data_IF_342234487946
#
_entry.id   IF_342234487946
#
_cell.length_a   1.000
_cell.length_b   1.000
_cell.length_c   1.000
_cell.angle_alpha   90.00
_cell.angle_beta   90.00
_cell.angle_gamma   90.00
#
_symmetry.space_group_name_H-M   'P 1'
#
loop_
_entity.id
_entity.type
_entity.pdbx_description
1 polymer ?
#
# COMPACT_ATOMS: atom_id res chain seq x y z
N UNK A 1 -16.68 -14.35 48.39
CA UNK A 1 -15.71 -14.43 47.45
C UNK A 1 -16.24 -14.91 46.18
N UNK A 2 -17.20 -16.41 46.45
CA UNK A 2 -17.36 -16.66 45.80
C UNK A 2 -17.98 -16.21 44.18
N UNK A 3 -19.41 -15.57 44.31
CA UNK A 3 -20.14 -14.61 43.43
C UNK A 3 -18.97 -13.52 42.61
N UNK A 4 -18.01 -12.76 43.18
CA UNK A 4 -17.21 -12.23 42.04
C UNK A 4 -16.14 -13.26 41.25
N UNK A 5 -16.05 -14.05 41.43
CA UNK A 5 -14.93 -15.39 40.69
C UNK A 5 -15.98 -15.97 39.32
N UNK A 6 -17.13 -16.18 39.83
CA UNK A 6 -18.08 -16.88 38.76
C UNK A 6 -18.10 -15.62 38.12
N UNK A 7 -17.89 -14.14 37.99
CA UNK A 7 -18.54 -12.99 37.69
C UNK A 7 -17.54 -13.43 36.28
N UNK A 8 -16.40 -13.33 37.04
CA UNK A 8 -14.98 -12.79 36.20
C UNK A 8 -14.58 -14.32 34.91
N UNK A 9 -15.28 -15.31 35.42
CA UNK A 9 -15.23 -16.60 34.55
C UNK A 9 -16.15 -16.36 33.44
N UNK A 10 -17.39 -15.96 33.50
CA UNK A 10 -18.02 -15.75 32.67
C UNK A 10 -17.81 -14.57 31.30
N UNK A 11 -17.34 -13.51 31.63
CA UNK A 11 -16.68 -12.62 31.14
C UNK A 11 -15.69 -13.20 30.25
N UNK A 12 -14.50 -13.89 30.76
CA UNK A 12 -13.70 -14.73 29.81
C UNK A 12 -14.27 -15.52 28.75
N UNK A 13 -15.27 -16.13 29.38
CA UNK A 13 -15.62 -17.02 28.32
C UNK A 13 -16.69 -16.63 27.14
N UNK A 14 -17.22 -15.84 27.66
CA UNK A 14 -18.05 -14.83 26.16
C UNK A 14 -16.91 -13.86 25.63
N UNK A 15 -15.78 -13.34 25.82
CA UNK A 15 -14.66 -12.59 25.27
C UNK A 15 -14.28 -14.04 24.08
N UNK A 16 -13.77 -14.84 24.56
CA UNK A 16 -13.05 -16.31 24.04
C UNK A 16 -13.95 -17.02 23.10
N UNK A 17 -15.15 -16.65 23.33
CA UNK A 17 -16.71 -17.27 22.30
C UNK A 17 -16.43 -16.09 20.98
N UNK A 18 -16.36 -14.95 21.50
CA UNK A 18 -16.54 -13.87 20.57
C UNK A 18 -15.07 -13.50 19.81
N UNK A 19 -14.47 -13.91 20.22
CA UNK A 19 -12.94 -13.94 19.69
C UNK A 19 -13.09 -15.21 18.83
N UNK A 20 -13.69 -16.60 18.79
CA UNK A 20 -13.60 -17.72 18.19
C UNK A 20 -14.71 -17.74 16.83
N UNK A 21 -15.73 -16.69 17.04
CA UNK A 21 -16.67 -16.29 15.87
C UNK A 21 -15.89 -15.12 15.21
N UNK A 22 -15.21 -14.09 15.59
CA UNK A 22 -14.56 -13.24 14.54
C UNK A 22 -13.30 -13.90 14.00
N UNK A 23 -12.79 -15.17 14.23
CA UNK A 23 -11.85 -15.93 13.58
C UNK A 23 -12.12 -16.54 12.43
N UNK A 24 -13.91 -17.60 13.24
CA UNK A 24 -14.15 -17.96 12.00
C UNK A 24 -15.17 -17.19 10.62
N UNK A 25 -15.34 -16.15 11.21
CA UNK A 25 -15.78 -15.61 10.28
C UNK A 25 -14.78 -15.09 8.95
N UNK A 26 -13.63 -14.80 8.96
CA UNK A 26 -12.59 -13.89 8.50
C UNK A 26 -12.04 -15.16 7.74
N UNK A 27 -12.21 -16.46 8.19
CA UNK A 27 -11.58 -17.47 7.59
C UNK A 27 -12.80 -17.95 6.20
N UNK A 28 -13.71 -17.73 6.41
CA UNK A 28 -14.91 -17.89 5.94
C UNK A 28 -14.91 -16.24 5.06
N UNK A 29 -14.32 -14.87 4.98
CA UNK A 29 -14.40 -14.26 4.50
C UNK A 29 -13.52 -14.41 3.33
N UNK A 30 -12.12 -14.67 4.05
CA UNK A 30 -11.12 -15.02 2.96
C UNK A 30 -11.35 -15.91 2.12
N UNK A 31 -11.71 -17.43 2.17
CA UNK A 31 -12.28 -18.22 1.01
C UNK A 31 -13.05 -17.83 0.36
N UNK A 32 -14.01 -16.72 0.42
CA UNK A 32 -14.84 -16.13 -0.35
C UNK A 32 -14.19 -15.35 -1.22
N UNK A 33 -13.14 -14.45 -0.51
CA UNK A 33 -12.56 -13.79 -1.68
C UNK A 33 -11.61 -14.25 -2.55
N UNK A 34 -11.03 -15.67 -2.38
CA UNK A 34 -10.40 -16.70 -3.80
C UNK A 34 -11.77 -16.87 -4.29
N UNK A 35 -12.69 -16.76 -3.96
CA UNK A 35 -14.03 -17.40 -5.28
C UNK A 35 -14.54 -15.85 -6.01
N UNK A 36 -13.92 -14.36 -5.48
CA UNK A 36 -14.57 -13.30 -6.25
C UNK A 36 -14.05 -13.07 -7.45
N UNK A 37 -15.09 -12.62 -7.79
CA UNK A 37 -14.73 -11.21 -9.07
C UNK A 37 -14.14 -10.66 -9.55
N UNK A 38 -13.12 -10.73 -10.39
CA UNK A 38 -11.54 -9.64 -10.57
C UNK A 38 -12.20 -8.79 -11.47
N UNK A 39 -11.40 -7.56 -10.53
CA UNK A 39 -11.58 -6.12 -11.36
C UNK A 39 -10.82 -6.07 -12.03
N UNK A 40 -10.26 -5.10 -12.65
CA UNK A 40 -9.22 -4.50 -13.41
C UNK A 40 -9.19 -3.14 -13.77
N UNK A 41 -8.16 -2.31 -13.33
CA UNK A 41 -8.18 -1.08 -13.74
C UNK A 41 -6.47 -0.46 -13.87
N UNK A 42 -6.89 0.64 -14.65
CA UNK A 42 -5.47 1.14 -15.14
C UNK A 42 -5.49 2.87 -14.11
N UNK A 43 -4.11 3.01 -13.48
CA UNK A 43 -4.00 4.18 -12.78
C UNK A 43 -2.89 4.88 -13.60
N UNK A 44 -2.77 6.19 -14.07
CA UNK A 44 -1.77 7.03 -14.10
C UNK A 44 -1.50 7.99 -13.18
N UNK A 45 -0.15 7.62 -12.53
CA UNK A 45 0.26 8.80 -11.36
C UNK A 45 1.91 9.29 -11.94
N UNK A 46 1.91 10.59 -11.07
CA UNK A 46 3.03 11.18 -10.87
C UNK A 46 4.07 11.18 -10.11
N UNK A 47 5.16 10.84 -9.67
CA UNK A 47 6.04 10.35 -8.32
C UNK A 47 6.51 11.69 -8.75
N UNK A 48 6.61 12.67 -7.51
CA UNK A 48 7.49 13.83 -7.27
C UNK A 48 8.72 13.83 -6.74
N UNK A 49 10.21 13.53 -6.92
CA UNK A 49 11.40 12.45 -6.54
C UNK A 49 12.26 13.85 -6.13
N UNK A 50 12.59 14.32 -4.92
CA UNK A 50 13.20 15.18 -4.74
C UNK A 50 14.18 14.62 -3.98
N UNK A 51 15.56 14.27 -4.67
CA UNK A 51 16.70 13.47 -4.64
C UNK A 51 17.61 14.91 -3.38
N UNK A 52 17.29 15.98 -3.66
CA UNK A 52 17.84 16.88 -3.15
C UNK A 52 17.26 18.15 -2.96
N UNK A 53 18.02 19.27 -2.57
CA UNK A 53 17.07 20.96 -2.50
C UNK A 53 17.07 20.88 -1.46
N UNK A 54 15.85 22.18 -0.93
CA UNK A 54 15.49 22.72 0.09
C UNK A 54 15.36 21.15 1.08
N UNK A 55 13.76 20.50 0.10
CA UNK A 55 13.00 19.85 1.15
C UNK A 55 12.85 18.44 0.33
N UNK A 56 14.52 17.72 0.62
CA UNK A 56 14.31 16.64 0.14
C UNK A 56 13.51 14.96 0.76
N UNK A 57 13.08 14.36 -0.31
CA UNK A 57 12.06 13.21 0.29
C UNK A 57 12.50 12.14 -0.10
N UNK A 58 14.32 11.82 -0.83
CA UNK A 58 15.04 10.83 -0.20
C UNK A 58 16.02 11.28 0.20
N UNK A 59 16.47 9.95 1.09
CA UNK A 59 17.72 9.88 1.74
C UNK A 59 18.31 8.49 1.99
N UNK A 60 20.07 8.88 1.83
CA UNK A 60 20.66 7.70 2.05
C UNK A 60 20.63 6.78 3.70
N UNK A 61 20.33 6.44 3.70
CA UNK A 61 20.20 4.69 4.56
C UNK A 61 21.43 3.92 5.14
N UNK A 62 22.11 3.62 3.91
CA UNK A 62 23.40 2.96 3.76
C UNK A 62 24.21 2.97 2.45
N UNK A 63 25.46 2.54 2.61
CA UNK A 63 26.51 2.14 1.87
C UNK A 63 26.74 1.63 2.24
N UNK A 64 27.43 0.86 0.79
CA UNK A 64 28.90 -0.51 0.96
C UNK A 64 30.40 0.40 1.10
N UNK A 65 31.07 -0.29 1.13
CA UNK A 65 32.31 0.10 1.27
C UNK A 65 33.16 0.48 -0.32
N UNK A 66 32.70 -0.34 -1.44
CA UNK A 66 32.84 0.37 -2.51
C UNK A 66 31.75 1.13 -3.56
N UNK A 67 30.46 1.47 -2.66
CA UNK A 67 29.64 1.95 -3.61
C UNK A 67 30.04 3.90 -3.83
N UNK A 68 31.69 4.65 -3.57
CA UNK A 68 32.08 5.76 -4.10
C UNK A 68 32.74 5.01 -5.42
N UNK A 69 33.29 4.28 -5.36
CA UNK A 69 34.03 3.67 -6.40
C UNK A 69 33.48 2.85 -7.54
N UNK A 70 32.29 2.38 -7.00
CA UNK A 70 31.19 1.47 -7.95
C UNK A 70 30.75 2.58 -9.07
N UNK A 71 30.98 2.21 -9.90
CA UNK A 71 30.06 2.81 -11.87
C UNK A 71 28.62 2.73 -11.32
N UNK A 72 28.07 2.50 -10.92
CA UNK A 72 26.52 1.91 -10.69
C UNK A 72 26.14 2.49 -9.50
N UNK A 73 27.27 3.16 -8.03
CA UNK A 73 27.15 3.10 -6.73
C UNK A 73 26.36 1.88 -6.46
N UNK A 74 26.83 0.79 -6.16
CA UNK A 74 26.75 -0.34 -5.90
C UNK A 74 26.64 -0.55 -4.34
N UNK A 75 25.52 -0.85 -3.93
CA UNK A 75 25.61 -1.13 -1.92
C UNK A 75 24.78 0.11 -1.65
N UNK A 76 23.93 1.07 -2.52
CA UNK A 76 23.59 2.67 -2.15
C UNK A 76 22.45 2.05 -1.89
N UNK A 77 21.50 2.05 -0.53
CA UNK A 77 20.24 2.38 0.15
C UNK A 77 19.62 3.45 0.21
N UNK A 78 18.49 3.55 -0.06
CA UNK A 78 17.78 5.28 0.03
C UNK A 78 16.48 4.74 0.74
N UNK A 79 15.94 5.48 1.62
CA UNK A 79 14.91 5.53 1.48
C UNK A 79 14.21 7.21 1.31
N UNK A 80 12.51 6.46 0.48
CA UNK A 80 12.17 7.95 0.19
C UNK A 80 10.73 7.98 0.85
N UNK A 81 9.66 9.10 0.53
CA UNK A 81 8.57 9.16 0.76
C UNK A 81 8.07 10.39 0.03
N UNK A 82 7.86 10.27 -1.38
CA UNK A 82 7.67 10.85 -2.47
C UNK A 82 6.08 11.23 -2.38
N UNK A 83 5.74 12.50 -2.85
CA UNK A 83 4.89 12.73 -3.43
C UNK A 83 4.05 12.47 -4.39
N UNK A 84 2.93 11.84 -4.62
CA UNK A 84 2.20 11.26 -5.56
C UNK A 84 0.90 12.44 -6.13
N UNK A 85 1.26 12.73 -7.88
CA UNK A 85 -0.04 13.68 -8.08
C UNK A 85 -0.44 13.02 -9.49
N UNK A 86 -1.66 13.73 -9.86
CA UNK A 86 -2.70 13.13 -11.06
C UNK A 86 -1.85 13.72 -12.38
N UNK A 87 -1.13 14.46 -11.73
CA UNK A 87 -0.08 15.53 -13.39
C UNK A 87 1.11 15.69 -13.19
N UNK A 88 2.01 15.77 -13.97
CA UNK A 88 3.11 16.29 -13.93
C UNK A 88 3.44 17.09 -13.04
N UNK A 89 3.08 18.37 -12.94
CA UNK A 89 3.01 19.41 -12.45
C UNK A 89 3.21 18.94 -10.54
N UNK A 90 3.60 19.72 -9.93
CA UNK A 90 3.83 19.62 -8.45
C UNK A 90 2.53 19.74 -8.00
N UNK A 91 2.13 20.59 -8.08
CA UNK A 91 0.66 21.40 -7.78
C UNK A 91 -0.50 20.73 -8.30
N UNK A 92 -0.29 19.96 -9.13
CA UNK A 92 -0.93 18.85 -9.43
C UNK A 92 -2.25 18.14 -8.75
N UNK A 93 -3.09 17.58 -8.43
CA UNK A 93 -4.28 17.20 -7.32
C UNK A 93 -3.16 16.09 -6.95
N UNK A 94 -3.05 16.02 -5.68
CA UNK A 94 -1.87 15.07 -4.64
C UNK A 94 -2.95 14.21 -4.35
N UNK A 95 -2.63 12.91 -4.67
CA UNK A 95 -3.20 11.55 -4.83
C UNK A 95 -3.00 10.64 -3.92
N UNK A 96 -1.33 10.69 -3.30
CA UNK A 96 -0.81 9.68 -2.45
C UNK A 96 0.83 9.84 -2.20
N UNK A 97 1.30 8.99 -1.55
CA UNK A 97 2.57 9.26 -1.41
C UNK A 97 3.14 7.42 -1.83
N UNK A 98 4.34 7.87 -2.36
CA UNK A 98 5.46 6.29 -2.96
C UNK A 98 6.28 6.69 -1.17
N UNK A 99 6.77 5.40 -0.89
CA UNK A 99 6.96 4.75 0.22
C UNK A 99 7.54 3.81 0.31
N UNK A 100 9.26 3.96 0.85
CA UNK A 100 9.66 2.52 0.94
C UNK A 100 11.26 2.49 0.18
N UNK A 101 11.97 1.60 -0.05
CA UNK A 101 13.52 1.63 -0.03
C UNK A 101 13.80 1.46 -1.65
N UNK A 102 15.38 1.90 -1.97
CA UNK A 102 15.48 1.47 -3.09
C UNK A 102 16.78 1.00 -3.11
N UNK A 103 17.53 0.26 -4.26
CA UNK A 103 19.01 0.01 -3.81
C UNK A 103 19.64 -0.26 -4.60
N UNK A 104 20.94 0.76 -4.91
CA UNK A 104 21.53 0.29 -6.49
C UNK A 104 22.40 -1.15 -5.86
N UNK A 105 21.71 -2.12 -7.03
CA UNK A 105 21.95 -3.81 -6.94
C UNK A 105 22.60 -4.58 -7.87
N UNK A 106 22.79 -3.14 -8.92
CA UNK A 106 23.56 -4.05 -9.74
C UNK A 106 24.86 -3.49 -10.09
N UNK A 107 26.05 -4.41 -10.63
CA UNK A 107 27.30 -3.91 -10.64
C UNK A 107 27.80 -3.18 -12.04
N UNK A 108 27.06 -3.57 -13.09
CA UNK A 108 27.47 -3.46 -14.58
C UNK A 108 26.36 -2.35 -15.41
N UNK A 109 25.24 -2.11 -14.58
CA UNK A 109 23.83 -1.26 -15.56
C UNK A 109 23.56 -0.57 -14.09
N UNK A 110 23.33 0.91 -14.44
CA UNK A 110 22.45 1.22 -13.15
C UNK A 110 21.66 1.12 -13.20
N UNK A 111 20.73 0.38 -12.33
CA UNK A 111 19.53 -0.21 -12.09
C UNK A 111 19.17 -0.34 -10.52
N UNK A 112 18.13 0.32 -9.60
CA UNK A 112 17.39 -0.07 -9.31
C UNK A 112 17.14 -1.11 -8.59
N UNK A 113 17.10 -1.84 -7.30
CA UNK A 113 15.50 -2.70 -7.14
C UNK A 113 14.98 -1.87 -5.47
N UNK A 114 13.62 -2.15 -6.50
CA UNK A 114 12.72 -1.49 -6.12
C UNK A 114 12.01 -2.15 -5.03
N UNK A 115 11.47 -1.52 -3.93
CA UNK A 115 10.49 -2.22 -2.88
C UNK A 115 9.30 -1.05 -2.16
N UNK A 116 8.91 -0.69 -3.15
CA UNK A 116 7.87 0.63 -2.50
C UNK A 116 6.49 0.31 -2.44
N UNK A 117 5.89 1.23 -1.54
CA UNK A 117 4.18 1.34 -1.37
C UNK A 117 4.04 2.40 -2.15
N UNK A 118 2.64 2.55 -3.34
CA UNK A 118 1.82 3.25 -3.36
C UNK A 118 0.65 3.69 -2.30
N UNK A 119 0.84 4.58 -1.43
CA UNK A 119 -0.04 4.73 -0.29
C UNK A 119 -0.94 5.54 -0.88
N UNK A 120 -2.54 5.18 -1.47
CA UNK A 120 -3.45 6.69 -1.64
C UNK A 120 -4.49 6.91 -0.84
N UNK A 121 -4.78 8.52 -0.21
CA UNK A 121 -4.92 9.41 0.05
C UNK A 121 -5.72 10.11 -0.21
N UNK A 122 -6.35 9.91 -0.94
CA UNK A 122 -7.79 10.62 -1.82
C UNK A 122 -8.18 9.80 -2.89
N UNK A 123 -9.37 10.12 -2.87
CA UNK A 123 -10.27 9.60 -4.11
C UNK A 123 -10.74 8.23 -3.66
N UNK A 124 -11.32 7.76 -4.77
CA UNK A 124 -12.18 6.28 -4.56
C UNK A 124 -10.87 4.99 -4.00
N UNK A 125 -9.76 5.42 -3.74
CA UNK A 125 -9.02 4.75 -3.44
C UNK A 125 -8.20 5.31 -1.90
N UNK A 126 -8.65 6.11 -0.97
CA UNK A 126 -7.89 6.78 0.02
C UNK A 126 -7.84 5.37 0.48
N UNK A 127 -6.66 5.30 1.64
CA UNK A 127 -6.46 4.27 2.63
C UNK A 127 -6.21 2.96 1.76
N UNK A 128 -5.95 2.80 0.57
CA UNK A 128 -5.43 1.67 0.24
C UNK A 128 -4.36 1.89 -0.80
N UNK A 129 -3.42 0.53 -0.87
CA UNK A 129 -2.01 0.86 -1.09
C UNK A 129 -1.84 -0.20 -2.25
N UNK A 130 -0.45 -0.15 -2.93
CA UNK A 130 -0.27 -1.19 -4.23
C UNK A 130 1.18 -1.35 -3.23
N UNK A 131 1.40 -2.39 -3.67
CA UNK A 131 2.70 -3.06 -3.22
C UNK A 131 3.83 -3.34 -4.46
N UNK A 132 4.84 -2.22 -4.91
CA UNK A 132 5.59 -2.65 -6.10
C UNK A 132 7.37 -3.10 -6.08
N UNK A 133 7.20 -4.10 -6.79
CA UNK A 133 8.74 -4.90 -6.36
C UNK A 133 9.65 -5.28 -7.92
N UNK A 134 10.36 -4.92 -8.11
CA UNK A 134 11.19 -4.48 -9.31
C UNK A 134 12.37 -4.40 -9.27
N UNK A 135 12.91 -4.82 -10.40
CA UNK A 135 14.21 -3.93 -10.76
C UNK A 135 14.09 -3.03 -12.20
N UNK A 136 14.67 -1.75 -11.51
CA UNK A 136 14.72 -0.40 -12.34
C UNK A 136 15.94 -0.11 -13.03
N UNK A 137 16.30 -0.91 -14.57
CA UNK A 137 16.92 -0.13 -15.17
C UNK A 137 17.05 1.44 -15.47
N UNK A 138 17.59 2.49 -15.16
CA UNK A 138 17.08 3.73 -15.26
C UNK A 138 17.57 4.53 -16.70
N UNK A 139 18.78 4.03 -17.69
CA UNK A 139 18.89 4.40 -18.98
C UNK A 139 17.38 3.77 -19.69
N UNK A 140 17.11 3.04 -19.39
CA UNK A 140 15.97 2.49 -20.44
C UNK A 140 14.76 3.45 -20.18
N UNK A 141 14.01 3.86 -21.22
CA UNK A 141 12.71 4.74 -21.83
C UNK A 141 11.88 4.52 -20.86
N UNK A 142 11.17 3.51 -20.65
CA UNK A 142 10.16 2.17 -20.06
C UNK A 142 10.73 1.12 -19.75
N UNK A 143 10.62 1.36 -18.38
CA UNK A 143 10.76 0.02 -17.12
C UNK A 143 9.44 -0.75 -16.60
N UNK A 144 9.52 -2.14 -16.36
CA UNK A 144 8.48 -2.63 -16.20
C UNK A 144 8.56 -2.86 -14.53
N UNK A 145 7.85 -2.90 -13.94
CA UNK A 145 7.98 -3.01 -12.55
C UNK A 145 6.79 -4.27 -11.91
N UNK A 146 6.73 -5.53 -11.29
CA UNK A 146 5.54 -6.21 -10.71
C UNK A 146 4.82 -5.25 -9.85
N UNK A 147 3.40 -5.18 -9.78
CA UNK A 147 2.24 -5.35 -8.83
C UNK A 147 2.22 -6.33 -7.95
N UNK A 148 2.64 -6.65 -6.78
CA UNK A 148 3.04 -7.97 -6.19
C UNK A 148 1.63 -7.93 -5.02
N UNK A 149 1.06 -6.86 -4.99
CA UNK A 149 0.24 -6.74 -4.24
C UNK A 149 -0.22 -5.46 -3.39
N UNK A 150 -1.43 -5.66 -2.72
CA UNK A 150 -2.26 -4.25 -2.16
C UNK A 150 -2.81 -4.35 -0.84
N UNK A 151 -3.57 -3.18 -0.31
CA UNK A 151 -4.39 -3.62 0.80
C UNK A 151 -5.81 -2.40 0.40
N UNK A 152 -6.32 -2.40 1.46
CA UNK A 152 -7.99 -1.77 0.96
C UNK A 152 -8.56 -1.89 0.11
N UNK A 153 -8.93 -1.58 -0.93
CA UNK A 153 -9.88 -1.63 -2.44
C UNK A 153 -8.75 -2.89 -3.07
N UNK A 154 -7.37 -2.30 -2.89
CA UNK A 154 -6.77 -3.48 -3.70
C UNK A 154 -6.09 -4.69 -2.93
N UNK A 155 -7.03 -5.40 -2.40
CA UNK A 155 -6.98 -6.66 -1.65
C UNK A 155 -6.65 -7.41 -2.51
N UNK A 156 -5.83 -8.41 -2.62
CA UNK A 156 -5.38 -9.30 -3.71
C UNK A 156 -4.74 -9.12 -4.68
N UNK A 157 -4.08 -7.87 -4.82
CA UNK A 157 -4.21 -7.00 -6.26
C UNK A 157 -2.60 -8.02 -6.71
N UNK A 158 -2.78 -7.57 -8.47
CA UNK A 158 -1.82 -8.21 -9.08
C UNK A 158 -1.48 -7.51 -10.37
N UNK A 159 -0.61 -7.64 -11.12
CA UNK A 159 -0.54 -6.84 -12.04
C UNK A 159 0.84 -6.11 -12.58
N UNK A 160 0.89 -5.42 -13.33
CA UNK A 160 2.27 -4.93 -13.60
C UNK A 160 2.44 -3.00 -13.68
N UNK A 161 3.42 -2.65 -13.52
CA UNK A 161 3.24 -0.86 -13.71
C UNK A 161 4.63 -0.83 -14.73
N UNK A 162 4.17 0.42 -15.95
CA UNK A 162 5.15 1.03 -16.81
C UNK A 162 5.20 2.13 -16.02
N UNK A 163 6.92 2.89 -16.13
CA UNK A 163 7.44 3.95 -15.51
C UNK A 163 8.41 4.62 -16.59
N UNK A 164 8.69 5.54 -16.94
CA UNK A 164 9.59 6.64 -17.64
C UNK A 164 9.85 7.84 -16.64
N UNK A 165 10.94 8.44 -17.24
CA UNK A 165 11.34 9.71 -16.48
C UNK A 165 10.64 10.62 -17.44
N UNK A 166 9.82 11.64 -16.79
CA UNK A 166 8.72 12.11 -17.77
C UNK A 166 10.13 13.72 -17.63
N UNK A 167 10.32 13.69 -16.86
CA UNK A 167 11.40 15.14 -16.34
C UNK A 167 12.79 14.84 -15.20
N UNK A 168 13.67 15.80 -15.33
CA UNK A 168 14.83 15.74 -14.44
C UNK A 168 14.99 17.13 -14.55
N UNK A 169 15.55 17.92 -13.12
CA UNK A 169 16.17 18.84 -13.19
C UNK A 169 17.46 18.82 -12.22
N UNK A 170 18.68 18.94 -12.94
CA UNK A 170 20.13 18.39 -12.14
C UNK A 170 20.49 19.59 -11.28
N UNK A 171 20.15 20.77 -11.67
CA UNK A 171 19.79 21.78 -10.32
C UNK A 171 19.43 21.86 -9.35
N UNK A 172 18.26 21.26 -9.37
CA UNK A 172 17.34 21.00 -7.67
C UNK A 172 17.35 19.33 -7.47
N UNK A 173 18.08 18.53 -8.18
CA UNK A 173 17.82 17.22 -8.24
C UNK A 173 16.53 16.38 -8.31
N UNK A 174 15.58 17.07 -9.11
CA UNK A 174 13.98 16.93 -8.93
C UNK A 174 14.11 16.08 -10.06
N UNK A 175 12.98 15.29 -9.82
CA UNK A 175 12.91 14.29 -11.09
C UNK A 175 11.25 14.31 -11.01
N UNK A 176 10.41 14.21 -11.74
CA UNK A 176 9.18 13.73 -11.89
C UNK A 176 9.31 12.55 -12.99
N UNK A 177 8.48 11.45 -12.45
CA UNK A 177 8.15 10.16 -12.67
C UNK A 177 7.14 9.64 -12.83
N UNK A 178 6.74 8.99 -14.56
CA UNK A 178 5.20 8.95 -14.69
C UNK A 178 5.34 7.39 -14.47
N UNK A 179 4.20 6.87 -14.08
CA UNK A 179 3.29 5.18 -13.61
C UNK A 179 2.44 4.72 -14.40
N UNK A 180 2.43 4.35 -15.49
CA UNK A 180 0.75 3.85 -15.73
C UNK A 180 0.76 2.46 -15.10
N UNK A 181 -0.45 1.97 -14.08
CA UNK A 181 0.16 0.67 -13.14
C UNK A 181 -1.33 0.07 -13.97
N UNK A 182 -1.12 -1.06 -14.22
CA UNK A 182 -2.39 -2.59 -14.96
C UNK A 182 -2.75 -3.05 -13.50
N UNK A 183 -3.66 -2.78 -12.54
CA UNK A 183 -3.86 -3.87 -11.80
C UNK A 183 -5.20 -4.63 -11.85
N UNK A 184 -4.99 -6.07 -11.75
CA UNK A 184 -6.23 -6.77 -11.18
C UNK A 184 -6.23 -6.86 -9.96
N UNK A 185 -7.74 -7.03 -9.03
CA UNK A 185 -7.56 -6.83 -7.52
C UNK A 185 -9.20 -7.53 -7.25
N UNK A 186 -9.36 -8.18 -6.14
CA UNK A 186 -11.11 -8.98 -6.23
C UNK A 186 -11.64 -7.79 -5.10
N UNK A 187 -12.89 -7.92 -6.34
CA UNK A 187 -14.34 -6.71 -4.94
C UNK A 187 -14.95 -7.87 -4.24
N UNK A 188 -14.87 -7.90 -2.83
CA UNK A 188 -16.16 -8.21 -1.85
C UNK A 188 -17.26 -7.57 -2.07
N UNK A 189 -18.22 -7.99 -2.55
CA UNK A 189 -19.47 -7.43 -2.52
C UNK A 189 -20.24 -8.77 -1.70
N UNK A 190 -20.64 -8.82 -0.16
CA UNK A 190 -21.27 -9.36 0.65
C UNK A 190 -22.42 -8.71 1.14
N UNK A 191 -23.57 -9.46 1.36
CA UNK A 191 -25.09 -9.02 1.91
C UNK A 191 -24.41 -10.21 2.92
N UNK A 192 -25.10 -10.22 4.38
CA UNK A 192 -25.29 -11.38 4.89
C UNK A 192 -26.38 -11.62 5.65
N UNK A 193 -27.54 -12.21 5.47
CA UNK A 193 -28.85 -12.52 6.76
C UNK A 193 -28.35 -12.97 7.75
N UNK A 194 -28.24 -12.35 9.10
CA UNK A 194 -27.83 -13.30 10.28
C UNK A 194 -28.90 -13.84 10.76
N UNK A 195 -29.57 -14.97 10.31
CA UNK A 195 -30.82 -15.87 11.16
C UNK A 195 -30.28 -15.49 12.69
N UNK A 196 -30.97 -15.17 13.58
CA UNK A 196 -30.73 -14.86 15.11
C UNK A 196 -31.96 -15.69 15.53
N UNK A 197 -32.13 -16.37 17.12
CA UNK A 197 -33.00 -16.74 17.66
C UNK A 197 -33.85 -16.10 17.72
N UNK A 198 -34.13 -14.86 17.23
CA UNK A 198 -35.03 -13.86 17.78
C UNK A 198 -35.42 -13.19 16.10
N UNK A 199 -34.98 -13.63 14.98
CA UNK A 199 -35.39 -13.65 13.60
C UNK A 199 -34.34 -12.66 12.85
N UNK A 200 -34.69 -12.78 11.35
CA UNK A 200 -33.57 -12.46 10.81
C UNK A 200 -32.85 -10.79 10.71
N UNK A 201 -31.92 -10.28 11.28
CA UNK A 201 -31.80 -9.15 10.82
C UNK A 201 -31.02 -9.23 9.80
N UNK A 202 -31.35 -8.12 8.68
CA UNK A 202 -30.46 -7.80 7.07
C UNK A 202 -29.34 -6.80 8.09
N UNK A 203 -28.17 -7.67 8.50
CA UNK A 203 -26.87 -6.63 8.37
C UNK A 203 -25.62 -6.60 7.38
N UNK A 204 -26.38 -5.21 6.88
CA UNK A 204 -25.36 -4.67 5.66
C UNK A 204 -24.09 -4.30 6.59
N UNK A 205 -22.96 -5.44 6.65
CA UNK A 205 -21.82 -5.54 7.09
C UNK A 205 -21.28 -5.71 5.99
N UNK A 206 -21.19 -4.12 5.51
CA UNK A 206 -19.21 -4.09 4.92
C UNK A 206 -18.97 -3.98 5.49
N UNK A 207 -18.19 -5.28 4.87
CA UNK A 207 -16.33 -5.42 5.38
C UNK A 207 -15.32 -4.69 5.36
N UNK A 208 -15.86 -3.51 6.36
CA UNK A 208 -15.09 -2.21 6.46
C UNK A 208 -13.87 -2.10 7.32
N UNK A 209 -12.80 -3.06 7.31
CA UNK A 209 -12.16 -3.37 7.68
C UNK A 209 -11.45 -1.81 7.08
N UNK A 210 -11.08 -0.90 7.90
CA UNK A 210 -10.33 0.57 7.43
C UNK A 210 -10.84 1.59 6.39
N UNK A 211 -12.23 2.51 7.04
CA UNK A 211 -12.22 3.50 6.70
C UNK A 211 -11.39 4.61 7.94
N UNK A 212 -10.05 4.72 7.77
CA UNK A 212 -9.05 5.53 8.80
C UNK A 212 -10.17 6.91 8.76
N UNK A 213 -11.00 7.03 8.38
CA UNK A 213 -11.11 8.71 8.26
C UNK A 213 -12.07 9.21 9.18
N UNK A 214 -13.15 8.35 10.04
CA UNK A 214 -13.94 9.19 11.22
C UNK A 214 -13.23 8.98 12.65
N UNK A 215 -12.25 9.62 12.91
CA UNK A 215 -12.25 9.97 13.95
C UNK A 215 -13.09 10.71 14.76
N UNK A 216 -13.78 9.84 15.79
CA UNK A 216 -14.54 10.68 16.81
C UNK A 216 -14.70 9.07 18.07
N UNK A 217 -13.77 8.78 18.41
CA UNK A 217 -13.57 7.82 19.75
C UNK A 217 -12.99 9.02 20.59
N UNK A 218 -14.62 9.75 21.05
CA UNK A 218 -14.12 9.99 22.94
C UNK A 218 -14.21 8.57 23.71
N UNK A 219 -12.87 8.71 24.32
CA UNK A 219 -12.16 7.85 25.26
C UNK A 219 -13.33 7.15 26.82
N UNK A 220 -13.58 6.42 26.76
CA UNK A 220 -13.88 5.90 27.63
C UNK A 220 -13.02 4.70 28.50
N UNK A 221 -12.39 5.30 29.55
CA UNK A 221 -11.48 4.84 30.71
C UNK A 221 -10.92 3.70 30.34
#
# INVERSE_FOLDING_TARGET
>A
MGKVTFMFCTLVIEMAILWGYANAQEQVGFQNLCLGNEKTTRLQVFVQDELGGENPTVWDVARSNITSTSPTSFGQVRVLDDLLTDGPDRNSKRVGRAQGLITSADLQVSALAMNLNFVFTSGQYNGSTLCILGRNPLENQYRELAIVGGTGVFRMARGYAITSTYSYDDETSYGVLEYNIYVAYITSTYSYDVETSYGVLEYNIYVAYVDASNENMQSLN
#
